data_IF_534503890621
#
_entry.id   IF_534503890621
#
_cell.length_a   1.000
_cell.length_b   1.000
_cell.length_c   1.000
_cell.angle_alpha   90.00
_cell.angle_beta   90.00
_cell.angle_gamma   90.00
#
_symmetry.space_group_name_H-M   'P 1'
#
loop_
_entity.id
_entity.type
_entity.pdbx_description
1 polymer ?
#
# COMPACT_ATOMS: atom_id res chain seq x y z
N UNK A 1 -13.56 8.30 -16.01
CA UNK A 1 -15.44 8.21 -15.92
C UNK A 1 -15.64 7.03 -15.39
N UNK A 2 -16.48 6.66 -14.47
CA UNK A 2 -16.57 5.66 -13.53
C UNK A 2 -18.24 4.78 -14.20
N UNK A 3 -18.15 3.33 -14.72
CA UNK A 3 -19.10 3.09 -14.68
C UNK A 3 -19.20 1.70 -13.79
N UNK A 4 -21.03 1.63 -13.85
CA UNK A 4 -21.56 0.79 -12.31
C UNK A 4 -21.74 -0.53 -12.79
N UNK A 5 -21.88 -1.74 -12.64
CA UNK A 5 -22.50 -2.91 -12.91
C UNK A 5 -22.85 -3.60 -11.55
N UNK A 6 -23.98 -4.25 -11.35
CA UNK A 6 -24.60 -5.01 -10.78
C UNK A 6 -25.48 -5.86 -11.02
N UNK A 7 -25.70 -6.96 -10.26
CA UNK A 7 -27.21 -8.13 -10.60
C UNK A 7 -28.05 -7.88 -9.44
N UNK A 8 -28.27 -7.67 -8.22
CA UNK A 8 -28.95 -7.79 -7.29
C UNK A 8 -28.95 -6.47 -6.42
N UNK A 9 -28.50 -5.32 -6.86
CA UNK A 9 -27.86 -4.21 -5.70
C UNK A 9 -27.52 -4.85 -4.34
N UNK A 10 -26.93 -5.45 -4.10
CA UNK A 10 -26.13 -5.98 -2.78
C UNK A 10 -24.84 -5.92 -3.27
N UNK A 11 -24.16 -5.83 -4.47
CA UNK A 11 -23.13 -5.93 -4.86
C UNK A 11 -23.13 -4.96 -6.17
N UNK A 12 -22.09 -4.07 -5.87
CA UNK A 12 -21.96 -2.88 -7.28
C UNK A 12 -20.20 -2.65 -7.18
N UNK A 13 -19.64 -3.38 -8.90
CA UNK A 13 -18.91 -3.52 -9.07
C UNK A 13 -18.55 -1.66 -9.72
N UNK A 14 -17.78 -1.23 -9.57
CA UNK A 14 -17.46 0.37 -10.17
C UNK A 14 -16.11 0.12 -10.57
N UNK A 15 -16.09 0.64 -12.20
CA UNK A 15 -14.99 0.62 -13.18
C UNK A 15 -14.44 2.26 -13.62
N UNK A 16 -13.82 2.94 -13.11
CA UNK A 16 -12.93 3.76 -13.20
C UNK A 16 -12.39 3.63 -15.07
N UNK A 17 -12.36 4.37 -15.81
CA UNK A 17 -11.90 3.91 -17.48
C UNK A 17 -11.67 5.67 -17.57
N UNK A 18 -10.35 5.39 -18.43
CA UNK A 18 -9.62 6.72 -18.87
C UNK A 18 -11.16 7.27 -20.22
N UNK A 19 -11.94 6.64 -20.92
CA UNK A 19 -13.15 7.07 -21.42
C UNK A 19 -14.15 6.38 -20.94
N UNK A 20 -15.32 6.51 -22.54
CA UNK A 20 -17.06 5.83 -22.08
C UNK A 20 -15.70 4.33 -22.81
N UNK A 21 -16.99 3.31 -21.81
CA UNK A 21 -16.71 1.90 -21.95
C UNK A 21 -17.36 1.64 -23.59
N UNK A 22 -16.89 0.87 -24.62
CA UNK A 22 -17.67 0.57 -25.43
C UNK A 22 -18.81 -0.54 -25.09
N UNK A 23 -19.90 -1.05 -25.69
CA UNK A 23 -21.15 -2.03 -25.61
C UNK A 23 -20.19 -3.35 -25.56
N UNK A 24 -19.14 -3.71 -26.29
CA UNK A 24 -18.11 -5.29 -26.40
C UNK A 24 -17.87 -5.03 -25.04
N UNK A 25 -17.20 -3.70 -24.73
CA UNK A 25 -16.41 -3.89 -23.24
C UNK A 25 -17.20 -3.95 -22.22
N UNK A 26 -18.38 -3.40 -22.54
CA UNK A 26 -19.34 -3.70 -21.18
C UNK A 26 -19.86 -5.26 -20.90
N UNK A 27 -20.24 -6.14 -22.06
CA UNK A 27 -20.43 -7.48 -22.18
C UNK A 27 -19.00 -8.13 -21.84
N UNK A 28 -17.91 -7.71 -21.84
CA UNK A 28 -16.89 -9.00 -21.44
C UNK A 28 -17.03 -8.71 -19.94
N UNK A 29 -17.35 -7.17 -18.99
CA UNK A 29 -17.26 -6.95 -17.81
C UNK A 29 -18.07 -7.43 -17.48
N UNK A 30 -19.53 -7.81 -18.31
CA UNK A 30 -20.96 -8.36 -17.48
C UNK A 30 -20.07 -9.19 -17.04
N UNK A 31 -19.75 -10.25 -17.74
CA UNK A 31 -19.06 -12.09 -17.87
C UNK A 31 -17.92 -11.63 -16.80
N UNK A 32 -17.11 -10.91 -16.67
CA UNK A 32 -16.28 -10.84 -15.80
C UNK A 32 -16.75 -10.83 -14.45
N UNK A 33 -17.82 -10.34 -14.18
CA UNK A 33 -18.29 -9.79 -12.79
C UNK A 33 -19.78 -10.57 -12.93
N UNK A 34 -19.47 -11.99 -13.29
CA UNK A 34 -20.75 -13.13 -13.23
C UNK A 34 -21.68 -12.83 -13.37
N UNK A 35 -22.09 -12.41 -14.67
CA UNK A 35 -23.08 -12.00 -14.87
C UNK A 35 -24.25 -10.46 -14.34
N UNK A 36 -23.38 -9.72 -13.87
CA UNK A 36 -23.71 -8.35 -13.35
C UNK A 36 -23.69 -7.57 -14.73
N UNK A 37 -25.10 -6.86 -14.44
CA UNK A 37 -25.42 -5.80 -16.24
C UNK A 37 -25.06 -4.16 -15.33
N UNK A 38 -24.45 -3.80 -16.70
CA UNK A 38 -24.22 -2.68 -16.41
C UNK A 38 -25.08 -1.64 -16.18
N UNK A 39 -25.59 -0.64 -15.88
CA UNK A 39 -25.98 0.28 -15.15
C UNK A 39 -26.05 1.63 -16.25
N UNK A 40 -26.77 2.17 -16.24
CA UNK A 40 -26.54 3.40 -17.60
C UNK A 40 -26.83 4.77 -16.58
N UNK A 41 -26.81 4.66 -15.25
CA UNK A 41 -27.29 5.90 -14.64
C UNK A 41 -25.45 6.11 -13.91
N UNK A 42 -24.62 6.93 -13.88
CA UNK A 42 -24.28 8.23 -13.20
C UNK A 42 -24.03 7.50 -12.02
N UNK A 43 -25.29 7.70 -11.38
CA UNK A 43 -25.01 7.87 -9.82
C UNK A 43 -26.18 6.93 -9.11
N UNK A 44 -26.31 6.03 -8.19
CA UNK A 44 -26.76 5.11 -7.41
C UNK A 44 -27.12 6.08 -5.89
N UNK A 45 -28.30 6.01 -5.50
CA UNK A 45 -28.91 6.55 -4.71
C UNK A 45 -29.32 5.95 -3.52
N UNK A 46 -27.67 5.16 -2.87
CA UNK A 46 -28.74 4.12 -1.83
C UNK A 46 -26.64 4.00 -1.29
N UNK A 47 -26.96 3.63 -0.10
CA UNK A 47 -25.57 3.13 1.07
C UNK A 47 -24.94 2.13 0.37
N UNK A 48 -23.65 2.30 0.39
CA UNK A 48 -22.89 1.27 0.09
C UNK A 48 -21.57 1.42 1.19
N UNK A 49 -21.06 -0.06 1.71
CA UNK A 49 -19.94 0.10 2.00
C UNK A 49 -18.56 -0.35 1.11
N UNK A 50 -17.37 0.36 1.00
CA UNK A 50 -16.44 0.35 0.02
C UNK A 50 -15.01 0.35 0.03
N UNK A 51 -14.16 0.38 -0.48
CA UNK A 51 -12.63 0.71 -0.35
C UNK A 51 -12.71 2.51 0.07
N UNK A 52 -12.08 3.08 0.43
CA UNK A 52 -11.75 4.79 1.02
C UNK A 52 -11.04 5.16 -0.85
N UNK A 53 -11.47 6.12 -0.72
CA UNK A 53 -10.83 6.58 -2.01
C UNK A 53 -10.27 6.70 -2.44
N UNK A 54 -8.51 6.94 -1.43
CA UNK A 54 -7.57 7.39 -1.29
C UNK A 54 -6.53 5.67 -1.25
N UNK A 55 -7.00 4.66 -1.33
CA UNK A 55 -6.50 3.43 -1.25
C UNK A 55 -7.22 2.46 -2.38
N UNK A 56 -6.57 2.03 -3.26
CA UNK A 56 -6.61 0.79 -4.50
C UNK A 56 -6.48 -0.56 -3.32
N UNK A 57 -7.32 -1.30 -4.02
CA UNK A 57 -7.32 -3.10 -3.11
C UNK A 57 -6.22 -3.96 -4.17
N UNK A 58 -5.76 -4.63 -3.22
CA UNK A 58 -4.85 -5.12 -4.23
C UNK A 58 -5.96 -6.66 -4.84
N UNK A 59 -7.04 -6.60 -4.27
CA UNK A 59 -8.19 -7.51 -5.97
C UNK A 59 -8.48 -5.89 -6.60
N UNK A 60 -8.80 -5.08 -6.62
CA UNK A 60 -8.62 -4.32 -7.34
C UNK A 60 -7.35 -4.01 -8.89
N UNK A 61 -6.11 -3.91 -8.34
CA UNK A 61 -4.61 -4.27 -9.07
C UNK A 61 -4.85 -5.88 -10.05
N UNK A 62 -5.53 -6.96 -8.97
CA UNK A 62 -5.65 -7.85 -10.04
C UNK A 62 -6.79 -7.82 -11.01
N UNK A 63 -7.88 -7.55 -10.55
CA UNK A 63 -9.13 -6.93 -11.54
C UNK A 63 -8.51 -6.15 -12.85
N UNK A 64 -8.00 -5.55 -12.79
CA UNK A 64 -7.18 -4.84 -13.97
C UNK A 64 -6.46 -5.30 -14.74
N UNK A 65 -5.53 -6.30 -14.13
CA UNK A 65 -5.09 -7.03 -15.03
C UNK A 65 -5.16 -7.90 -15.16
N UNK A 66 -6.57 -8.12 -15.18
CA UNK A 66 -7.35 -9.34 -15.61
C UNK A 66 -8.11 -8.79 -16.95
N UNK A 67 -8.56 -7.53 -16.29
CA UNK A 67 -8.91 -6.63 -18.07
C UNK A 67 -7.83 -6.66 -18.63
N UNK A 68 -6.98 -6.22 -18.91
CA UNK A 68 -5.83 -6.00 -19.89
C UNK A 68 -5.56 -7.62 -20.55
N UNK A 69 -5.36 -8.17 -19.65
CA UNK A 69 -5.66 -10.36 -20.62
C UNK A 69 -6.70 -10.10 -21.44
N UNK A 70 -7.67 -9.72 -20.75
CA UNK A 70 -8.96 -9.69 -21.72
C UNK A 70 -8.78 -8.37 -23.22
N UNK A 71 -8.03 -8.18 -22.96
CA UNK A 71 -7.76 -6.88 -24.38
C UNK A 71 -8.57 -5.53 -24.34
N UNK A 72 -9.07 -5.36 -22.62
CA UNK A 72 -9.55 -4.22 -22.41
C UNK A 72 -8.69 -3.33 -21.97
N UNK A 73 -8.08 -1.98 -22.25
CA UNK A 73 -7.16 -0.86 -22.30
C UNK A 73 -7.99 0.17 -22.01
N UNK A 74 -7.34 0.89 -20.73
CA UNK A 74 -7.75 2.00 -20.08
C UNK A 74 -8.55 1.64 -18.86
N UNK A 75 -8.58 0.65 -18.10
CA UNK A 75 -9.38 0.60 -17.02
C UNK A 75 -8.46 1.01 -16.02
N UNK A 76 -8.57 1.62 -15.04
CA UNK A 76 -7.61 2.37 -13.84
C UNK A 76 -7.54 1.56 -12.98
N UNK A 77 -9.12 1.37 -12.40
CA UNK A 77 -9.43 0.98 -11.25
C UNK A 77 -10.98 0.24 -11.03
N UNK A 78 -10.82 -0.71 -10.35
CA UNK A 78 -12.33 -1.94 -10.71
C UNK A 78 -11.90 -2.17 -8.79
N UNK A 79 -13.14 -1.59 -7.97
CA UNK A 79 -13.72 -1.71 -6.64
C UNK A 79 -14.71 -2.45 -6.68
N UNK A 80 -15.18 -3.40 -5.37
CA UNK A 80 -16.62 -3.47 -4.81
C UNK A 80 -16.81 -2.85 -3.97
N UNK A 81 -17.88 -2.22 -3.82
CA UNK A 81 -18.96 -1.85 -3.04
C UNK A 81 -20.72 -2.58 -2.33
N UNK A 82 -20.18 -2.89 -1.11
CA UNK A 82 -21.27 -3.64 -0.64
C UNK A 82 -22.63 -2.76 -0.19
N UNK A 83 -23.80 -3.10 -0.21
CA UNK A 83 -24.78 -2.16 0.22
C UNK A 83 -24.93 -2.12 1.68
N UNK A 84 -25.03 -1.59 2.48
CA UNK A 84 -24.77 -0.84 3.76
C UNK A 84 -26.43 -1.02 4.38
N UNK A 85 -26.69 -2.29 5.09
CA UNK A 85 -27.66 -2.55 5.93
C UNK A 85 -27.51 -1.96 7.45
N UNK A 86 -28.24 -1.35 7.96
CA UNK A 86 -27.65 -0.70 9.31
C UNK A 86 -26.83 -2.00 10.20
N UNK A 87 -27.30 -3.25 9.92
CA UNK A 87 -26.21 -4.30 10.13
C UNK A 87 -25.00 -4.81 10.52
N UNK A 88 -24.80 -4.11 9.45
CA UNK A 88 -23.35 -4.64 8.31
C UNK A 88 -22.11 -3.92 9.61
N UNK A 89 -21.55 -4.58 10.60
CA UNK A 89 -19.95 -3.89 10.70
C UNK A 89 -18.94 -3.91 9.44
N UNK A 90 -18.36 -2.84 9.63
CA UNK A 90 -16.70 -2.73 7.97
C UNK A 90 -15.77 -2.70 9.17
N UNK A 91 -14.56 -2.28 8.36
CA UNK A 91 -13.23 -2.07 8.95
C UNK A 91 -13.18 -0.73 8.76
N UNK A 92 -12.97 0.42 9.81
CA UNK A 92 -13.02 2.51 9.01
C UNK A 92 -11.50 2.18 8.55
N UNK A 93 -10.76 1.78 9.00
CA UNK A 93 -9.41 1.64 8.65
C UNK A 93 -9.19 1.24 6.72
N UNK A 94 -9.78 0.83 6.37
CA UNK A 94 -9.91 0.35 4.94
C UNK A 94 -10.91 0.81 4.35
N UNK A 95 -12.00 0.55 4.74
CA UNK A 95 -13.47 1.34 4.17
C UNK A 95 -14.44 1.95 4.76
N UNK A 96 -15.19 2.62 3.89
CA UNK A 96 -15.71 3.74 4.45
C UNK A 96 -17.27 3.44 4.48
N UNK A 97 -18.33 4.45 4.38
CA UNK A 97 -19.55 4.49 4.25
C UNK A 97 -19.63 5.60 2.98
N UNK A 98 -19.93 5.11 1.83
CA UNK A 98 -20.82 6.30 0.96
C UNK A 98 -22.15 6.37 0.62
N UNK A 99 -22.86 7.21 1.02
CA UNK A 99 -23.98 7.58 1.04
C UNK A 99 -24.53 7.52 -0.55
N UNK A 100 -23.77 7.94 -1.44
CA UNK A 100 -24.16 7.13 -3.25
C UNK A 100 -23.12 7.13 -3.72
N UNK A 101 -23.21 6.17 -4.90
CA UNK A 101 -22.01 6.10 -5.78
C UNK A 101 -22.38 7.04 -6.83
N UNK A 102 -21.07 7.96 -6.80
CA UNK A 102 -21.15 9.27 -7.91
C UNK A 102 -19.69 8.98 -9.03
N UNK A 103 -19.47 9.74 -9.66
CA UNK A 103 -18.48 9.77 -10.17
C UNK A 103 -17.11 10.38 -9.82
N UNK A 104 -17.41 10.58 -8.62
CA UNK A 104 -16.68 11.07 -7.48
C UNK A 104 -16.05 10.37 -6.78
N UNK A 105 -16.47 9.03 -6.43
CA UNK A 105 -16.38 7.92 -4.98
C UNK A 105 -14.74 7.52 -4.92
N UNK A 106 -13.85 8.17 -6.20
CA UNK A 106 -12.51 7.60 -6.45
C UNK A 106 -11.67 8.91 -6.15
N UNK A 107 -12.03 10.31 -6.16
CA UNK A 107 -11.60 11.20 -5.93
C UNK A 107 -11.06 11.91 -4.72
N UNK A 108 -9.90 11.95 -4.22
CA UNK A 108 -9.28 12.41 -3.31
C UNK A 108 -8.99 13.99 -3.43
N UNK A 109 -9.97 14.26 -2.54
CA UNK A 109 -10.01 15.86 -1.96
C UNK A 109 -9.23 16.14 -0.92
N UNK A 110 -8.13 15.94 -0.93
CA UNK A 110 -7.06 16.21 0.24
C UNK A 110 -6.13 17.86 -0.13
N UNK A 111 -6.71 18.88 0.33
CA UNK A 111 -6.09 19.71 0.47
C UNK A 111 -4.37 19.54 1.38
N UNK A 112 -3.45 20.18 0.76
CA UNK A 112 -2.36 20.10 1.65
C UNK A 112 -1.97 21.22 2.67
N UNK A 113 -1.94 20.42 3.72
CA UNK A 113 -1.79 21.67 4.87
C UNK A 113 -0.45 22.06 4.84
N UNK A 114 -0.23 23.36 4.90
CA UNK A 114 1.22 24.44 5.39
C UNK A 114 2.20 23.42 6.19
N UNK A 115 3.27 23.52 6.02
CA UNK A 115 4.38 23.02 6.97
C UNK A 115 4.06 23.96 8.05
N UNK A 116 4.59 23.31 9.08
CA UNK A 116 4.42 23.80 10.51
C UNK A 116 5.38 24.27 11.35
N UNK A 117 6.33 25.29 11.43
CA UNK A 117 7.24 25.57 12.13
C UNK A 117 7.28 24.80 13.43
N UNK A 118 8.06 23.74 13.93
CA UNK A 118 8.88 23.29 15.21
C UNK A 118 9.30 23.87 16.21
N UNK A 119 9.31 24.51 17.17
CA UNK A 119 9.67 25.30 18.21
C UNK A 119 10.12 24.42 19.43
N UNK A 120 9.42 23.54 19.52
CA UNK A 120 9.40 22.09 20.23
C UNK A 120 10.04 21.10 19.87
N UNK A 121 11.29 20.73 19.31
CA UNK A 121 11.14 19.19 18.80
C UNK A 121 10.98 17.91 19.79
N UNK A 122 10.82 18.12 21.15
CA UNK A 122 10.68 17.18 22.27
C UNK A 122 9.37 17.01 22.44
N UNK A 123 8.28 18.23 22.20
CA UNK A 123 7.31 17.80 22.51
C UNK A 123 6.35 17.27 21.30
N UNK A 124 6.95 18.10 20.29
CA UNK A 124 6.48 17.15 18.71
C UNK A 124 6.85 15.90 18.58
N UNK A 125 8.09 15.41 19.23
CA UNK A 125 7.94 13.60 19.53
C UNK A 125 7.48 13.35 19.93
N UNK A 126 6.90 13.68 21.13
CA UNK A 126 5.70 12.70 21.79
C UNK A 126 4.56 12.99 21.91
N UNK A 127 4.09 14.09 21.08
CA UNK A 127 2.71 13.99 19.98
C UNK A 127 2.79 13.57 19.02
N UNK A 128 3.72 13.16 18.52
CA UNK A 128 3.52 12.70 17.08
C UNK A 128 3.83 10.96 17.39
N UNK A 129 4.21 10.95 18.38
CA UNK A 129 5.02 9.69 18.45
C UNK A 129 6.04 8.83 17.64
N UNK A 130 7.57 10.37 17.45
CA UNK A 130 7.87 9.84 16.47
C UNK A 130 9.16 8.74 16.89
N UNK A 131 9.45 8.55 17.80
CA UNK A 131 10.31 7.57 18.77
C UNK A 131 11.71 8.21 18.62
N UNK A 132 11.92 9.41 18.54
CA UNK A 132 13.04 9.98 18.14
C UNK A 132 14.36 9.94 20.36
N UNK A 133 15.19 9.54 20.10
CA UNK A 133 16.20 9.38 21.17
C UNK A 133 16.22 11.12 21.40
N UNK A 134 17.14 10.55 22.75
CA UNK A 134 17.18 12.11 23.13
C UNK A 134 18.39 12.61 22.37
N UNK A 135 19.42 11.91 21.85
CA UNK A 135 20.63 12.17 20.65
C UNK A 135 20.46 12.97 19.77
N UNK A 136 19.00 12.64 19.21
CA UNK A 136 19.03 12.39 18.05
C UNK A 136 18.18 13.87 17.87
N UNK A 137 17.04 14.31 19.14
CA UNK A 137 16.30 15.46 19.44
C UNK A 137 17.69 16.54 19.64
N UNK A 138 18.74 16.26 19.95
CA UNK A 138 19.95 17.38 20.51
C UNK A 138 20.20 17.67 19.18
N UNK A 139 20.76 16.38 18.01
CA UNK A 139 21.32 16.94 16.86
C UNK A 139 20.41 17.53 16.24
N UNK A 140 19.27 17.61 16.26
CA UNK A 140 18.16 18.37 15.21
C UNK A 140 18.05 19.97 16.09
N UNK A 141 17.96 20.13 17.43
CA UNK A 141 17.89 21.24 17.87
C UNK A 141 19.13 22.52 17.41
N UNK A 142 20.66 21.67 17.79
CA UNK A 142 22.14 21.77 16.77
C UNK A 142 21.79 22.12 15.31
N UNK A 143 21.04 21.51 14.67
CA UNK A 143 21.00 21.70 13.25
C UNK A 143 20.06 22.98 13.38
N UNK A 144 18.78 23.20 13.96
CA UNK A 144 18.30 24.11 13.66
C UNK A 144 18.95 25.65 13.75
N UNK A 145 19.62 25.31 15.42
CA UNK A 145 20.46 26.34 15.55
C UNK A 145 21.56 27.08 14.15
N UNK A 146 21.92 25.50 14.15
CA UNK A 146 23.87 26.10 12.72
C UNK A 146 22.59 26.42 11.42
N UNK A 147 21.78 26.14 11.01
CA UNK A 147 20.76 26.60 9.69
C UNK A 147 19.83 27.93 10.38
N UNK A 148 19.80 28.18 11.24
CA UNK A 148 19.46 29.60 11.99
C UNK A 148 18.32 29.85 11.80
N UNK A 149 17.44 28.68 11.67
CA UNK A 149 15.79 28.79 11.56
C UNK A 149 15.34 26.99 12.02
N UNK A 150 14.15 27.56 12.79
CA UNK A 150 12.84 26.36 13.41
C UNK A 150 13.07 25.16 11.53
N UNK A 151 12.77 24.26 12.50
CA UNK A 151 12.60 22.85 11.29
C UNK A 151 11.24 23.01 11.27
N UNK A 152 10.75 22.13 9.78
CA UNK A 152 9.70 21.91 9.91
C UNK A 152 8.92 21.07 10.05
N UNK A 153 7.84 20.46 10.24
CA UNK A 153 7.00 19.31 10.83
C UNK A 153 7.46 18.23 9.99
N UNK A 154 7.26 18.45 8.58
CA UNK A 154 7.80 17.41 7.74
C UNK A 154 9.21 17.27 8.13
N UNK A 155 10.45 18.58 7.93
CA UNK A 155 11.59 18.01 8.20
C UNK A 155 12.00 16.91 9.58
N UNK A 156 11.17 17.63 10.62
CA UNK A 156 10.98 16.78 11.71
C UNK A 156 11.33 15.44 11.89
N UNK A 157 9.46 15.00 10.91
CA UNK A 157 8.93 13.83 10.61
C UNK A 157 9.92 12.65 9.65
N UNK A 158 10.28 13.40 8.61
CA UNK A 158 11.18 13.07 7.43
C UNK A 158 12.12 12.18 8.06
N UNK A 159 12.93 13.15 9.19
CA UNK A 159 14.29 12.54 9.94
C UNK A 159 14.03 10.95 10.38
N UNK A 160 12.68 12.06 11.51
CA UNK A 160 12.39 10.60 12.01
C UNK A 160 11.80 8.95 11.46
N UNK A 161 11.77 9.30 10.14
CA UNK A 161 11.32 8.06 9.44
C UNK A 161 12.47 7.43 8.83
N UNK A 162 13.27 8.13 8.08
CA UNK A 162 14.48 7.86 7.44
C UNK A 162 15.74 7.12 8.58
N UNK A 163 15.57 7.90 9.99
CA UNK A 163 16.35 7.34 11.20
C UNK A 163 15.58 6.33 11.81
N UNK A 164 14.34 5.61 11.49
CA UNK A 164 13.33 4.95 12.21
C UNK A 164 14.13 3.54 12.25
N UNK A 165 13.28 3.22 13.76
CA UNK A 165 13.98 1.83 14.43
C UNK A 165 13.13 0.93 13.20
N UNK A 166 12.11 1.12 12.88
CA UNK A 166 11.40 0.78 11.47
C UNK A 166 11.81 -1.00 11.53
N UNK A 167 13.21 -1.30 10.71
CA UNK A 167 13.53 -2.45 10.35
C UNK A 167 14.81 -2.74 11.89
N UNK A 168 14.50 -1.83 12.86
CA UNK A 168 15.93 -2.00 14.14
C UNK A 168 16.94 -2.34 13.62
N UNK A 169 17.73 -1.65 12.83
CA UNK A 169 18.63 -1.74 12.31
C UNK A 169 19.90 -1.03 13.37
N UNK A 170 19.69 0.00 14.14
CA UNK A 170 20.34 0.15 14.72
C UNK A 170 20.26 -1.06 16.50
N UNK A 171 18.96 -1.27 16.66
CA UNK A 171 19.33 -2.52 17.72
C UNK A 171 19.98 -3.35 17.05
N UNK A 172 19.57 -3.85 16.10
CA UNK A 172 20.50 -5.35 15.63
C UNK A 172 22.10 -5.41 15.24
N UNK A 173 22.60 -3.76 14.69
CA UNK A 173 23.86 -3.84 14.31
C UNK A 173 24.80 -3.04 16.01
N UNK A 174 23.75 -2.77 16.88
CA UNK A 174 24.40 -2.07 18.32
C UNK A 174 25.18 -2.78 18.79
N UNK A 175 26.05 -2.57 19.87
CA UNK A 175 27.42 -3.12 20.59
C UNK A 175 26.02 -3.67 21.79
N UNK A 176 26.48 -4.71 22.43
CA UNK A 176 25.55 -5.33 23.46
C UNK A 176 26.88 -5.26 24.38
N UNK A 177 26.23 -5.26 25.66
CA UNK A 177 26.80 -5.72 27.04
C UNK A 177 25.97 -5.59 27.70
N UNK A 178 26.86 -7.35 27.72
CA UNK A 178 25.74 -8.17 28.53
C UNK A 178 26.45 -8.80 30.40
N UNK A 179 26.40 -8.35 31.44
CA UNK A 179 26.78 -8.04 32.91
C UNK A 179 28.24 -7.72 32.45
N UNK A 180 28.23 -6.28 31.84
CA UNK A 180 29.43 -5.88 31.81
C UNK A 180 30.69 -6.01 31.03
N UNK A 181 29.81 -7.58 30.10
CA UNK A 181 30.56 -7.82 29.55
C UNK A 181 30.64 -7.40 27.62
N UNK A 182 31.14 -6.58 26.97
CA UNK A 182 31.01 -6.81 25.72
C UNK A 182 31.09 -7.86 24.32
N UNK A 183 29.55 -7.77 23.96
CA UNK A 183 30.33 -8.99 22.95
C UNK A 183 30.61 -8.76 21.79
N UNK A 184 31.80 -9.28 21.34
CA UNK A 184 32.33 -9.38 19.97
C UNK A 184 31.37 -9.09 18.62
N UNK A 185 30.58 -9.41 18.62
CA UNK A 185 29.25 -9.60 17.16
C UNK A 185 28.00 -8.83 17.94
N UNK A 186 27.17 -8.06 16.86
CA UNK A 186 26.17 -7.59 16.97
C UNK A 186 25.44 -8.90 16.51
N UNK A 187 23.70 -8.71 17.07
CA UNK A 187 23.17 -9.33 16.64
C UNK A 187 22.97 -9.60 14.84
N UNK A 188 22.83 -8.67 14.26
CA UNK A 188 22.78 -8.70 13.01
C UNK A 188 23.90 -9.87 12.22
N UNK A 189 25.30 -9.19 12.43
CA UNK A 189 26.45 -10.53 12.34
C UNK A 189 26.20 -11.76 12.77
N UNK A 190 25.67 -11.74 14.11
CA UNK A 190 25.46 -13.15 13.88
C UNK A 190 24.01 -13.96 13.34
N UNK A 191 23.28 -13.04 12.89
CA UNK A 191 22.40 -14.06 11.86
C UNK A 191 23.06 -13.80 10.73
N UNK A 192 23.92 -13.36 9.72
CA UNK A 192 24.63 -13.01 8.76
C UNK A 192 25.77 -14.28 8.63
N UNK A 193 26.34 -14.75 9.87
CA UNK A 193 26.84 -15.74 10.42
C UNK A 193 26.38 -17.15 9.75
N UNK A 194 25.41 -17.55 10.67
CA UNK A 194 24.53 -18.61 10.40
C UNK A 194 24.42 -18.59 8.28
N UNK A 195 24.55 -17.94 7.80
CA UNK A 195 24.07 -17.74 6.04
C UNK A 195 25.41 -18.01 5.76
N UNK A 196 26.64 -17.71 6.35
CA UNK A 196 27.63 -18.23 5.90
C UNK A 196 28.41 -19.22 6.30
N UNK A 197 28.05 -19.46 7.10
CA UNK A 197 28.77 -21.36 8.01
C UNK A 197 27.99 -22.83 7.19
N UNK A 198 26.69 -22.21 6.46
CA UNK A 198 26.09 -23.17 6.46
C UNK A 198 25.87 -23.36 5.09
N UNK A 199 26.01 -24.63 4.25
CA UNK A 199 25.52 -24.60 2.69
C UNK A 199 24.52 -24.23 2.87
N UNK A 200 23.68 -23.39 2.06
CA UNK A 200 22.29 -22.70 1.41
C UNK A 200 22.07 -22.51 0.41
N UNK A 201 20.41 -22.42 -0.22
CA UNK A 201 20.32 -22.02 -1.49
C UNK A 201 20.30 -20.17 -1.58
N UNK A 202 20.98 -19.35 -0.54
CA UNK A 202 20.78 -18.00 -0.79
C UNK A 202 21.89 -17.78 -2.07
N UNK A 203 20.88 -16.95 -3.05
CA UNK A 203 21.52 -16.37 -3.68
C UNK A 203 21.91 -14.71 -3.50
N UNK A 204 20.87 -13.97 -2.81
CA UNK A 204 21.21 -12.51 -2.59
C UNK A 204 20.37 -12.65 -1.22
N UNK A 205 21.05 -11.58 -0.09
CA UNK A 205 20.55 -11.45 1.33
C UNK A 205 21.10 -10.82 1.37
N UNK A 206 20.86 -9.70 2.61
CA UNK A 206 21.59 -8.84 3.25
C UNK A 206 22.42 -7.27 2.28
N UNK A 207 21.95 -7.14 1.12
CA UNK A 207 21.78 -6.36 0.45
C UNK A 207 20.63 -4.61 0.11
N UNK A 208 19.57 -5.44 0.35
CA UNK A 208 18.63 -4.26 -0.08
C UNK A 208 16.99 -5.36 0.79
N UNK A 209 15.98 -4.82 1.20
CA UNK A 209 14.87 -5.19 1.37
C UNK A 209 14.24 -6.44 0.60
N UNK A 210 15.01 -7.20 -0.14
CA UNK A 210 14.99 -8.21 -0.65
C UNK A 210 15.39 -9.74 -0.75
N UNK A 211 15.47 -10.68 -0.53
CA UNK A 211 16.54 -12.33 -0.73
C UNK A 211 15.81 -12.49 -1.37
N UNK A 212 17.18 -13.53 -2.10
CA UNK A 212 16.65 -14.87 -3.50
C UNK A 212 17.13 -15.72 -2.89
N UNK A 213 16.33 -16.91 -2.89
CA UNK A 213 17.01 -18.14 -2.96
C UNK A 213 17.29 -19.24 -4.24
N UNK A 214 17.33 -19.73 -4.19
CA UNK A 214 17.29 -20.84 -5.41
C UNK A 214 16.28 -22.02 -5.36
N UNK A 215 15.56 -21.94 -5.92
CA UNK A 215 14.18 -23.02 -5.71
C UNK A 215 14.38 -24.26 -6.82
N UNK A 216 14.06 -24.99 -6.50
CA UNK A 216 13.78 -26.55 -7.23
C UNK A 216 13.44 -25.67 -8.90
N UNK A 217 13.94 -26.80 -9.54
CA UNK A 217 13.27 -26.83 -11.22
C UNK A 217 11.52 -26.92 -11.29
N UNK A 218 10.86 -26.20 -11.41
CA UNK A 218 9.16 -26.68 -11.43
C UNK A 218 8.78 -25.83 -12.54
N UNK A 219 7.53 -27.07 -13.39
CA UNK A 219 6.80 -26.51 -13.82
C UNK A 219 6.05 -25.24 -13.47
N UNK A 220 5.56 -23.91 -14.50
CA UNK A 220 5.31 -23.36 -14.45
C UNK A 220 3.60 -22.76 -15.46
N UNK A 221 2.41 -22.53 -15.02
CA UNK A 221 1.53 -22.74 -16.02
C UNK A 221 1.65 -21.03 -16.12
N UNK A 222 1.70 -20.25 -17.28
CA UNK A 222 2.28 -18.86 -17.62
C UNK A 222 1.17 -18.81 -18.83
N UNK A 223 1.13 -17.84 -19.48
CA UNK A 223 0.42 -16.91 -20.57
C UNK A 223 1.53 -17.13 -21.63
N UNK A 224 1.07 -17.41 -22.61
CA UNK A 224 1.77 -17.43 -24.16
C UNK A 224 1.81 -15.76 -24.16
N UNK A 225 3.20 -15.23 -24.99
CA UNK A 225 2.89 -13.62 -25.91
C UNK A 225 1.93 -13.72 -26.40
N UNK A 226 1.39 -14.61 -27.01
CA UNK A 226 -0.07 -14.14 -28.17
C UNK A 226 -1.62 -14.23 -27.10
N UNK A 227 -1.41 -14.10 -25.85
CA UNK A 227 -2.51 -14.03 -25.03
C UNK A 227 -3.61 -14.86 -25.26
N UNK A 228 -2.71 -16.08 -25.72
CA UNK A 228 -3.78 -17.85 -25.18
C UNK A 228 -3.34 -17.60 -24.34
N UNK A 229 -4.40 -18.80 -24.05
CA UNK A 229 -4.25 -19.69 -22.30
C UNK A 229 -2.70 -20.85 -22.48
N UNK A 230 -2.33 -20.66 -21.77
CA UNK A 230 -0.96 -21.05 -21.33
C UNK A 230 -0.60 -22.50 -21.72
N UNK A 231 0.94 -22.38 -22.08
CA UNK A 231 1.37 -23.79 -21.71
C UNK A 231 2.14 -23.76 -20.41
N UNK A 232 2.21 -25.32 -19.95
CA UNK A 232 3.41 -25.60 -18.72
C UNK A 232 5.00 -25.27 -19.12
N UNK A 233 5.73 -24.51 -18.90
CA UNK A 233 7.08 -24.68 -19.30
C UNK A 233 7.74 -25.02 -18.20
#
# INVERSE_FOLDING_TARGET
MISFFTKDNSHVYAVESEGALSPETHKKLEWLFSGSLYISSKIIESKYVGPRSNMTTPWSTNAVEITQNMGISGIKRIEEFIFFNNKNSFDQMTNELYQKLDQNIFTVNIEPEDSIEITNINEYNKKEGLALSDDEIVYLEDLSKKINRNLTDSEVFGFSQVNSEHCRHKIFNGTFIINNIKKEKSLFQMIKQTTKLNKNSVVSAYKDNVAFIQGPKVQQFSPTQSEKPSIYK
#
